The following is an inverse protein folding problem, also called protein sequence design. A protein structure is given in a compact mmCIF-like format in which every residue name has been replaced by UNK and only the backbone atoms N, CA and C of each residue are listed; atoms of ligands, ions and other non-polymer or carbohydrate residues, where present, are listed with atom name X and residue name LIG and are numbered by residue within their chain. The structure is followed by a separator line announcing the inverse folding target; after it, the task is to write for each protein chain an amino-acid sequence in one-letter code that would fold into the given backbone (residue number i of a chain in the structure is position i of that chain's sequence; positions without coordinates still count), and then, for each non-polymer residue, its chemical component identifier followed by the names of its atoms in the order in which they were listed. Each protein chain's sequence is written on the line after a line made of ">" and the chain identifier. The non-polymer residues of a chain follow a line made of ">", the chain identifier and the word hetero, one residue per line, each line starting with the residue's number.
data_IF_264987921486
#
_entry.id   IF_264987921486
#
_cell.length_a   1.000
_cell.length_b   1.000
_cell.length_c   1.000
_cell.angle_alpha   90.00
_cell.angle_beta   90.00
_cell.angle_gamma   90.00
#
_symmetry.space_group_name_H-M   'P 1'
#
loop_
_entity.id
_entity.type
_entity.pdbx_description
1 polymer ?
#
# COMPACT_ATOMS: atom_id res chain seq x y z
N UNK A 1 -6.37 -18.58 0.31
CA UNK A 1 -6.74 -19.27 -0.44
C UNK A 1 -7.26 -18.54 -1.57
N UNK A 2 -6.28 -18.29 -3.13
CA UNK A 2 -6.69 -17.65 -4.31
C UNK A 2 -5.33 -17.40 -4.51
N UNK A 3 -4.61 -18.17 -5.34
CA UNK A 3 -3.24 -18.28 -6.30
C UNK A 3 -3.15 -19.57 -7.33
N UNK A 4 -4.24 -19.90 -7.72
CA UNK A 4 -4.36 -21.01 -8.48
C UNK A 4 -4.97 -20.61 -10.14
N UNK A 5 -4.54 -19.79 -10.86
CA UNK A 5 -4.81 -19.65 -12.13
C UNK A 5 -4.02 -19.34 -13.13
N UNK A 6 -3.05 -19.91 -13.46
CA UNK A 6 -1.50 -19.36 -14.41
C UNK A 6 -0.98 -20.12 -14.53
N UNK A 7 -1.57 -21.87 -14.58
CA UNK A 7 -0.31 -23.03 -15.08
C UNK A 7 -1.08 -23.96 -15.91
N UNK A 8 -2.16 -23.26 -16.66
CA UNK A 8 -3.11 -24.56 -17.27
C UNK A 8 -3.29 -23.97 -18.94
N UNK A 9 -2.68 -23.77 -19.57
CA UNK A 9 -2.46 -23.53 -21.31
C UNK A 9 -1.50 -24.31 -21.79
N UNK A 10 -0.79 -25.14 -21.87
CA UNK A 10 0.23 -25.71 -21.82
C UNK A 10 0.28 -27.21 -22.01
N UNK A 11 -1.17 -27.88 -22.50
CA UNK A 11 -0.93 -29.37 -22.84
C UNK A 11 -1.98 -29.93 -23.83
N UNK A 12 -2.33 -29.32 -24.77
CA UNK A 12 -2.85 -29.95 -25.85
C UNK A 12 -2.72 -29.68 -27.31
N UNK A 13 -1.67 -30.29 -27.70
CA UNK A 13 -1.88 -30.36 -29.39
C UNK A 13 -0.58 -31.11 -29.69
N UNK A 14 -1.20 -32.69 -30.71
CA UNK A 14 -0.66 -33.06 -31.69
C UNK A 14 0.18 -33.81 -31.67
N UNK A 15 -0.04 -35.29 -31.73
CA UNK A 15 0.19 -36.21 -32.16
C UNK A 15 0.32 -36.30 -33.60
N UNK A 16 1.55 -36.13 -34.38
CA UNK A 16 1.22 -36.61 -36.11
C UNK A 16 3.09 -36.84 -36.05
N UNK A 17 2.98 -38.10 -36.10
CA UNK A 17 4.38 -38.68 -36.44
C UNK A 17 4.47 -38.26 -38.39
N UNK A 18 6.27 -38.13 -38.50
CA UNK A 18 7.02 -38.45 -39.17
C UNK A 18 7.78 -36.74 -39.37
N UNK A 19 9.46 -37.04 -39.48
CA UNK A 19 10.33 -36.29 -40.00
C UNK A 19 11.08 -35.25 -39.44
N UNK A 20 12.29 -36.66 -38.69
CA UNK A 20 13.04 -36.33 -38.14
C UNK A 20 14.10 -35.23 -38.81
N UNK A 21 14.10 -33.44 -38.27
CA UNK A 21 14.69 -32.26 -38.76
C UNK A 21 15.21 -32.04 -37.39
N UNK A 22 16.64 -32.18 -36.53
CA UNK A 22 17.06 -31.93 -35.52
C UNK A 22 16.89 -30.49 -35.45
N UNK A 23 15.58 -29.84 -34.55
CA UNK A 23 15.22 -28.67 -34.45
C UNK A 23 16.30 -28.46 -33.08
N UNK A 24 17.36 -27.15 -33.37
CA UNK A 24 18.02 -26.96 -32.10
C UNK A 24 17.07 -26.46 -30.57
N UNK A 25 17.68 -27.33 -29.83
CA UNK A 25 16.90 -27.69 -28.33
C UNK A 25 16.83 -26.35 -28.24
N UNK A 26 15.40 -25.11 -27.82
CA UNK A 26 15.34 -23.85 -27.35
C UNK A 26 16.42 -24.13 -26.36
N UNK A 27 17.57 -23.12 -26.38
CA UNK A 27 18.05 -22.54 -25.06
C UNK A 27 17.47 -22.54 -23.91
N UNK A 28 17.91 -23.47 -23.18
CA UNK A 28 17.56 -23.32 -21.10
C UNK A 28 17.98 -21.73 -21.53
N UNK A 29 16.91 -20.61 -20.65
CA UNK A 29 17.60 -19.31 -20.24
C UNK A 29 18.88 -19.77 -19.46
N UNK A 30 20.00 -19.17 -19.15
CA UNK A 30 21.13 -18.90 -18.68
C UNK A 30 20.58 -18.96 -17.23
N UNK A 31 20.10 -19.20 -16.57
CA UNK A 31 19.64 -19.12 -15.07
C UNK A 31 20.52 -18.18 -14.09
N UNK A 32 21.49 -18.34 -13.93
CA UNK A 32 23.05 -17.46 -13.70
C UNK A 32 22.66 -16.04 -14.25
N UNK A 33 22.64 -16.15 -15.66
CA UNK A 33 22.58 -14.69 -16.41
C UNK A 33 21.20 -13.80 -15.87
N UNK A 34 20.30 -14.64 -15.59
CA UNK A 34 18.62 -14.32 -15.08
C UNK A 34 18.78 -13.73 -13.38
N UNK A 35 19.39 -14.24 -12.80
CA UNK A 35 19.82 -14.50 -11.49
C UNK A 35 20.82 -13.11 -11.40
N UNK A 36 22.06 -13.01 -12.13
CA UNK A 36 22.81 -11.70 -12.42
C UNK A 36 22.01 -10.26 -12.72
N UNK A 37 20.85 -10.73 -13.62
CA UNK A 37 19.72 -9.21 -13.74
C UNK A 37 18.92 -8.96 -12.69
N UNK A 38 18.47 -9.87 -11.63
CA UNK A 38 17.98 -9.73 -10.37
C UNK A 38 18.84 -9.18 -9.51
N UNK A 39 20.10 -9.20 -9.52
CA UNK A 39 20.72 -8.74 -8.86
C UNK A 39 20.45 -7.68 -7.83
N UNK A 40 20.60 -7.58 -6.48
CA UNK A 40 20.17 -6.44 -5.73
C UNK A 40 21.34 -6.44 -4.68
N UNK A 41 21.45 -4.81 -4.54
CA UNK A 41 22.22 -4.02 -3.60
C UNK A 41 21.33 -3.18 -2.45
N UNK A 42 21.36 -3.73 -1.15
CA UNK A 42 20.99 -2.93 0.20
C UNK A 42 20.98 -1.31 -0.08
N UNK A 43 19.99 -0.79 -0.15
CA UNK A 43 20.15 1.03 -0.15
C UNK A 43 19.19 1.39 0.69
N UNK A 44 19.35 2.61 1.67
CA UNK A 44 18.39 2.75 2.78
C UNK A 44 17.74 4.16 1.94
N UNK A 45 16.33 4.80 1.23
CA UNK A 45 15.88 5.43 1.38
C UNK A 45 16.42 7.14 1.86
N UNK A 46 16.80 7.19 3.32
CA UNK A 46 17.30 7.99 3.88
C UNK A 46 18.29 8.43 3.07
N UNK A 47 19.72 7.80 2.74
CA UNK A 47 20.73 7.90 2.18
C UNK A 47 20.51 8.49 0.73
N UNK A 48 19.79 8.70 0.03
CA UNK A 48 19.18 9.10 -1.29
C UNK A 48 18.42 10.83 -1.13
N UNK A 49 17.43 10.56 0.18
CA UNK A 49 16.60 12.07 -0.12
C UNK A 49 17.37 13.18 0.40
N UNK A 50 16.55 14.55 -0.52
CA UNK A 50 17.00 15.47 -0.45
C UNK A 50 16.94 16.05 1.06
N UNK A 51 18.03 17.05 1.08
CA UNK A 51 17.58 18.22 2.44
C UNK A 51 16.63 18.97 2.21
N UNK A 52 15.62 18.69 3.65
CA UNK A 52 14.25 19.55 3.21
C UNK A 52 14.43 21.03 3.44
N UNK A 53 14.25 21.86 2.69
CA UNK A 53 14.08 23.37 3.15
C UNK A 53 13.01 23.49 5.00
N UNK A 54 14.01 24.39 5.36
CA UNK A 54 13.50 24.31 6.92
C UNK A 54 12.11 24.80 7.19
N UNK A 55 11.61 25.94 6.07
CA UNK A 55 10.75 26.90 6.26
C UNK A 55 9.38 26.63 5.50
N UNK A 56 9.76 25.19 4.94
CA UNK A 56 8.60 24.03 4.09
C UNK A 56 8.33 23.40 5.23
N UNK A 57 9.43 23.09 6.08
CA UNK A 57 9.53 21.56 6.69
C UNK A 57 8.19 22.32 7.83
N UNK A 58 8.56 23.42 9.10
CA UNK A 58 7.23 24.22 9.60
C UNK A 58 6.32 23.58 8.96
N UNK A 59 6.02 24.24 7.55
CA UNK A 59 4.51 23.95 7.28
C UNK A 59 3.98 22.43 7.34
N UNK A 60 5.28 21.64 6.87
CA UNK A 60 4.91 20.35 6.61
C UNK A 60 4.20 19.76 8.61
N UNK A 61 5.18 19.85 9.12
CA UNK A 61 4.90 19.89 10.77
C UNK A 61 4.03 20.01 11.28
N UNK A 62 3.09 21.48 11.37
CA UNK A 62 2.22 21.60 11.82
C UNK A 62 0.91 20.98 10.75
N UNK A 63 1.01 21.28 9.60
CA UNK A 63 -0.28 20.60 8.92
C UNK A 63 0.14 18.49 9.45
N UNK A 64 1.12 18.07 9.79
CA UNK A 64 0.74 17.11 10.32
C UNK A 64 0.29 16.79 11.57
N UNK A 65 0.72 17.66 12.58
CA UNK A 65 -0.24 17.66 13.75
C UNK A 65 -1.72 17.64 13.36
N UNK A 66 -1.83 18.51 12.67
CA UNK A 66 -3.49 18.97 12.42
C UNK A 66 -4.32 17.97 11.72
N UNK A 67 -3.72 16.92 10.88
CA UNK A 67 -4.16 16.02 10.25
C UNK A 67 -4.31 14.99 11.45
N UNK A 68 -3.00 15.08 12.40
CA UNK A 68 -3.33 13.63 13.24
C UNK A 68 -4.03 14.22 14.06
N UNK A 69 -4.83 15.01 14.96
CA UNK A 69 -6.17 15.25 15.42
C UNK A 69 -7.71 14.67 15.31
N UNK A 70 -7.22 14.08 13.50
CA UNK A 70 -9.00 13.53 13.35
C UNK A 70 -9.92 14.17 12.85
N UNK A 71 -9.91 15.43 13.20
CA UNK A 71 -11.00 15.92 13.03
C UNK A 71 -11.17 16.62 11.30
N UNK A 72 -12.23 16.30 11.31
CA UNK A 72 -12.63 17.14 9.70
C UNK A 72 -12.01 18.01 9.31
N UNK A 73 -12.37 18.54 10.25
CA UNK A 73 -12.68 20.55 9.82
C UNK A 73 -11.09 20.99 9.68
N UNK A 74 -10.43 20.14 10.50
CA UNK A 74 -9.04 20.77 10.57
C UNK A 74 -8.05 20.04 8.92
N UNK A 75 -8.41 19.58 8.64
CA UNK A 75 -7.85 18.61 7.07
C UNK A 75 -7.69 19.91 5.80
N UNK A 76 -8.73 20.65 5.50
CA UNK A 76 -8.58 21.38 4.30
C UNK A 76 -7.61 22.75 4.68
N UNK A 77 -6.78 22.83 6.26
CA UNK A 77 -5.80 23.58 6.60
C UNK A 77 -4.58 22.63 6.21
N UNK A 78 -4.63 21.30 6.82
CA UNK A 78 -3.48 19.83 6.59
C UNK A 78 -3.15 20.57 5.10
N UNK A 79 -4.19 20.17 4.47
CA UNK A 79 -4.11 20.07 3.05
C UNK A 79 -3.74 21.07 2.20
N UNK A 80 -3.60 22.52 2.56
CA UNK A 80 -3.77 23.99 2.26
C UNK A 80 -1.68 24.09 2.23
N UNK A 81 -1.40 23.62 3.51
CA UNK A 81 -0.32 23.61 4.03
C UNK A 81 0.66 23.05 3.15
N UNK A 82 0.28 21.22 3.67
CA UNK A 82 1.05 20.32 2.30
C UNK A 82 1.29 20.92 0.85
N UNK A 83 -0.15 21.25 0.63
CA UNK A 83 0.06 21.84 -1.29
C UNK A 83 1.44 23.05 -1.49
N UNK A 84 1.06 24.02 -0.34
CA UNK A 84 2.56 24.54 -0.29
C UNK A 84 4.02 24.41 0.03
N UNK A 85 4.38 23.40 1.19
CA UNK A 85 5.30 22.90 0.78
C UNK A 85 5.61 21.47 0.38
N UNK A 86 4.63 20.60 -0.45
CA UNK A 86 5.25 20.10 -1.79
C UNK A 86 5.50 20.82 -2.89
N UNK A 87 5.01 21.96 -2.76
CA UNK A 87 5.48 22.82 -4.13
C UNK A 87 7.21 22.95 -3.78
N UNK A 88 7.76 23.17 -2.48
CA UNK A 88 8.91 23.43 -2.15
C UNK A 88 9.86 22.29 -2.13
N UNK A 89 9.15 20.94 -2.93
CA UNK A 89 10.00 20.07 -2.82
C UNK A 89 10.18 18.87 -1.58
N UNK A 90 8.86 19.52 -0.49
CA UNK A 90 8.82 18.56 0.62
C UNK A 90 8.68 17.44 0.49
N UNK A 91 9.03 15.92 -0.05
CA UNK A 91 8.70 14.75 -0.59
C UNK A 91 7.77 14.16 0.66
N UNK A 92 7.49 14.55 2.17
CA UNK A 92 6.58 13.68 3.07
C UNK A 92 5.61 14.73 3.01
N UNK A 93 5.35 16.05 2.69
CA UNK A 93 4.22 16.56 2.42
C UNK A 93 3.46 16.32 1.23
N UNK A 94 4.20 16.15 -0.24
CA UNK A 94 3.39 15.56 -1.18
C UNK A 94 3.01 14.17 -1.06
N UNK A 95 3.55 13.42 -0.49
CA UNK A 95 2.80 12.01 -0.40
C UNK A 95 1.52 11.93 0.77
N UNK A 96 1.92 12.98 1.69
CA UNK A 96 0.66 12.77 2.39
C UNK A 96 -0.71 13.63 2.06
N UNK A 97 -0.42 14.85 1.09
CA UNK A 97 -1.43 15.26 0.09
C UNK A 97 -2.43 14.50 -0.41
N UNK A 98 -1.13 13.52 -1.72
CA UNK A 98 -1.78 12.71 -2.28
C UNK A 98 -2.79 11.78 -2.11
N UNK A 99 -2.59 11.32 -0.55
CA UNK A 99 -3.18 10.15 0.14
C UNK A 99 -4.30 10.76 0.68
N UNK A 100 -4.77 12.15 1.45
CA UNK A 100 -5.34 12.84 1.44
C UNK A 100 -6.56 13.62 0.39
N UNK A 101 -6.06 13.79 -1.05
CA UNK A 101 -6.73 14.17 -2.33
C UNK A 101 -7.48 12.96 -2.96
N UNK A 102 -6.93 11.78 -2.68
CA UNK A 102 -7.30 10.21 -2.93
C UNK A 102 -8.36 9.86 -2.30
N UNK A 103 -8.08 10.13 -0.83
CA UNK A 103 -9.50 9.99 -0.19
C UNK A 103 -10.58 10.38 -0.20
N UNK A 104 -10.38 11.71 -0.81
CA UNK A 104 -11.14 12.91 -0.55
C UNK A 104 -11.62 13.45 0.51
N UNK A 105 -10.07 13.41 1.77
CA UNK A 105 -10.24 14.01 2.58
C UNK A 105 -9.89 15.90 2.87
N UNK A 106 -9.24 16.10 1.43
CA UNK A 106 -8.72 17.10 1.06
C UNK A 106 -9.58 17.52 -0.33
N UNK A 107 -10.16 18.27 -0.41
CA UNK A 107 -10.85 18.91 -1.95
C UNK A 107 -10.15 19.24 -2.73
N UNK A 108 -10.10 18.83 -4.05
CA UNK A 108 -9.01 19.28 -5.19
C UNK A 108 -10.21 19.60 -6.30
N UNK A 109 -9.82 20.51 -7.14
CA UNK A 109 -10.74 20.48 -8.86
C UNK A 109 -10.46 19.62 -9.43
N UNK A 110 -9.54 18.83 -9.38
CA UNK A 110 -9.06 17.94 -10.46
C UNK A 110 -8.00 17.00 -9.46
N UNK A 111 -9.22 15.96 -8.67
CA UNK A 111 -8.06 15.21 -8.14
C UNK A 111 -7.32 13.83 -8.68
N UNK A 112 -7.44 14.11 -9.86
CA UNK A 112 -6.31 12.57 -10.01
C UNK A 112 -5.56 13.71 -10.84
N UNK A 113 -5.39 14.75 -11.47
CA UNK A 113 -4.43 15.24 -12.17
C UNK A 113 -3.34 15.61 -10.76
N UNK A 114 -3.96 16.35 -9.93
CA UNK A 114 -3.51 16.68 -8.83
C UNK A 114 -2.73 16.00 -8.30
N UNK A 115 -3.03 14.40 -7.73
CA UNK A 115 -2.57 13.41 -7.93
C UNK A 115 -0.99 13.12 -8.41
N UNK A 116 -1.48 13.10 -9.98
CA UNK A 116 -0.53 12.60 -10.93
C UNK A 116 0.53 13.53 -10.92
N UNK A 117 0.39 14.74 -10.95
CA UNK A 117 1.75 15.65 -11.07
C UNK A 117 2.25 15.69 -9.61
N UNK A 118 1.45 15.44 -8.31
CA UNK A 118 2.38 15.19 -7.61
C UNK A 118 3.34 14.09 -7.56
N UNK A 119 3.08 12.72 -8.01
CA UNK A 119 3.87 11.74 -8.18
C UNK A 119 5.06 11.72 -9.42
N UNK A 120 4.80 12.56 -10.04
CA UNK A 120 5.49 12.94 -11.57
C UNK A 120 6.59 14.24 -10.70
N UNK A 121 6.14 14.67 -9.81
CA UNK A 121 7.42 15.55 -9.19
C UNK A 121 8.50 14.65 -8.09
N UNK A 122 7.83 14.08 -7.36
CA UNK A 122 8.28 12.84 -7.14
C UNK A 122 9.62 12.42 -7.64
N UNK A 123 9.25 11.73 -8.98
CA UNK A 123 9.83 10.90 -9.93
C UNK A 123 10.86 12.01 -10.35
N UNK A 124 10.42 13.16 -10.73
CA UNK A 124 11.47 13.60 -11.18
C UNK A 124 12.28 14.17 -10.24
N UNK A 125 12.26 14.53 -9.39
CA UNK A 125 13.19 14.19 -7.55
C UNK A 125 13.87 13.57 -7.44
N UNK A 126 13.76 12.08 -8.15
CA UNK A 126 14.14 10.61 -7.84
C UNK A 126 14.15 10.37 -6.29
N UNK A 127 12.60 10.80 -5.92
CA UNK A 127 12.14 10.14 -4.31
C UNK A 127 11.97 8.80 -4.85
N UNK A 128 12.50 7.81 -4.12
CA UNK A 128 11.99 6.65 -4.43
C UNK A 128 10.66 6.04 -4.20
N UNK A 129 9.84 6.92 -3.19
CA UNK A 129 7.96 6.71 -3.24
C UNK A 129 7.51 6.85 -4.39
N UNK A 130 7.91 8.21 -5.35
CA UNK A 130 7.46 8.78 -5.89
C UNK A 130 7.67 7.72 -7.27
N UNK A 131 8.47 6.66 -7.71
CA UNK A 131 8.23 5.53 -8.06
C UNK A 131 7.23 4.68 -7.54
N UNK A 132 7.21 4.11 -6.43
CA UNK A 132 6.57 3.37 -5.60
C UNK A 132 5.22 3.56 -5.66
N UNK A 133 4.59 4.69 -5.88
CA UNK A 133 3.31 5.37 -5.77
C UNK A 133 2.86 4.77 -7.63
N UNK A 134 4.04 5.55 -8.05
CA UNK A 134 3.35 5.63 -9.93
C UNK A 134 3.29 4.05 -10.65
N UNK A 135 4.05 3.49 -9.62
CA UNK A 135 3.88 1.45 -9.87
C UNK A 135 2.20 0.97 -9.40
N UNK A 136 1.78 1.51 -8.28
CA UNK A 136 0.75 1.60 -7.93
C UNK A 136 -0.77 2.00 -8.87
N UNK A 137 -0.37 3.24 -9.37
CA UNK A 137 -1.47 4.00 -10.08
C UNK A 137 -1.45 3.23 -11.50
N UNK A 138 -0.21 3.26 -12.35
CA UNK A 138 0.13 1.99 -13.33
C UNK A 138 -0.86 0.80 -13.12
N UNK A 139 -0.47 -0.07 -11.74
CA UNK A 139 -1.20 -1.26 -11.61
C UNK A 139 -2.68 -1.42 -11.62
N UNK A 140 -3.13 0.07 -10.92
CA UNK A 140 -4.47 0.27 -10.80
C UNK A 140 -4.88 0.85 -11.88
N UNK A 141 -4.54 1.33 -12.97
CA UNK A 141 -5.45 2.19 -14.27
C UNK A 141 -5.57 3.79 -13.49
N UNK A 142 -4.90 4.18 -12.53
CA UNK A 142 -5.13 5.55 -11.20
C UNK A 142 -4.76 6.95 -12.10
N UNK A 143 -5.31 6.94 -13.12
CA UNK A 143 -5.04 8.20 -14.21
C UNK A 143 -4.22 8.11 -15.66
N UNK A 144 -3.74 6.57 -15.37
CA UNK A 144 -2.79 5.79 -16.65
C UNK A 144 -4.06 5.05 -17.11
N UNK A 145 -3.56 4.61 -18.24
CA UNK A 145 -3.91 2.93 -18.75
C UNK A 145 -3.25 2.49 -17.89
N UNK A 146 -4.12 0.68 -17.66
CA UNK A 146 -3.48 0.18 -16.34
C UNK A 146 -2.26 -1.05 -17.28
N UNK A 147 -1.44 -0.71 -16.84
CA UNK A 147 0.04 -1.48 -17.31
C UNK A 147 0.76 -1.91 -16.32
N UNK A 148 0.55 -3.56 -16.46
CA UNK A 148 1.10 -3.94 -14.89
C UNK A 148 2.87 -4.41 -15.12
N UNK A 149 3.30 -4.43 -16.71
CA UNK A 149 5.05 -4.59 -16.67
C UNK A 149 5.53 -3.57 -16.27
N UNK A 150 5.14 -2.32 -16.51
CA UNK A 150 5.32 -0.78 -16.48
C UNK A 150 5.69 -0.67 -15.11
N UNK A 151 4.78 -0.98 -14.55
CA UNK A 151 4.03 -0.76 -12.78
C UNK A 151 5.26 -2.15 -12.57
N UNK A 152 5.39 -3.12 -12.30
CA UNK A 152 6.36 -3.76 -12.78
C UNK A 152 7.97 -2.89 -12.23
N UNK A 153 8.21 -2.49 -13.40
CA UNK A 153 9.69 -1.51 -13.96
C UNK A 153 9.80 -0.47 -12.88
N UNK A 154 8.36 0.45 -12.49
CA UNK A 154 8.59 1.48 -11.32
C UNK A 154 8.50 0.44 -10.05
N UNK A 155 8.13 -0.36 -9.76
CA UNK A 155 8.75 -0.96 -8.46
C UNK A 155 9.90 -1.37 -8.14
N UNK A 156 10.63 -1.97 -9.00
CA UNK A 156 11.74 -2.38 -9.00
C UNK A 156 12.72 -0.90 -8.94
N UNK A 157 12.91 -0.09 -10.05
CA UNK A 157 12.79 1.06 -9.50
C UNK A 157 12.98 1.53 -8.33
N UNK A 158 12.03 1.90 -7.16
CA UNK A 158 11.61 2.21 -6.69
C UNK A 158 12.35 1.36 -5.39
N UNK A 159 12.70 0.14 -5.37
CA UNK A 159 13.74 -0.40 -5.00
C UNK A 159 14.80 -0.21 -4.63
N UNK A 160 15.13 -0.36 -5.60
CA UNK A 160 16.70 0.00 -6.09
C UNK A 160 17.01 1.37 -5.26
N UNK A 161 16.15 2.16 -5.38
CA UNK A 161 16.36 3.52 -5.21
C UNK A 161 16.47 3.50 -3.68
N UNK A 162 16.38 2.26 -2.62
CA UNK A 162 15.69 2.43 -1.24
C UNK A 162 14.49 2.24 -0.21
N UNK A 163 13.28 2.63 -1.55
CA UNK A 163 12.01 2.36 -0.87
C UNK A 163 11.76 1.43 0.05
N UNK A 164 11.90 1.59 0.98
CA UNK A 164 11.24 0.23 2.09
C UNK A 164 10.08 -0.53 1.57
N UNK A 165 9.00 0.22 1.17
CA UNK A 165 7.85 -0.30 0.52
C UNK A 165 7.88 -0.68 -0.09
N UNK A 166 8.62 -0.27 -1.48
CA UNK A 166 9.18 -1.13 -2.75
C UNK A 166 9.96 -2.34 -2.68
N UNK A 167 10.65 -2.14 -1.68
CA UNK A 167 11.85 -3.66 -1.29
C UNK A 167 10.95 -4.42 -0.64
N UNK A 168 9.95 -4.05 -0.12
CA UNK A 168 8.98 -5.39 0.80
C UNK A 168 8.16 -6.14 -0.52
N UNK A 169 7.36 -4.83 -1.13
CA UNK A 169 6.64 -5.73 -1.67
C UNK A 169 7.56 -6.42 -3.12
N UNK A 170 8.86 -6.11 -3.78
CA UNK A 170 9.26 -6.84 -4.71
C UNK A 170 9.63 -8.34 -4.05
N UNK A 171 9.97 -7.88 -3.00
CA UNK A 171 10.59 -9.40 -2.31
C UNK A 171 9.29 -10.35 -2.26
N UNK A 172 8.19 -10.13 -1.73
CA UNK A 172 6.86 -10.57 -1.68
C UNK A 172 6.77 -11.42 -2.95
N UNK A 173 7.35 -10.52 -4.09
CA UNK A 173 7.21 -11.39 -5.57
C UNK A 173 7.76 -12.23 -5.99
N UNK A 174 8.96 -11.94 -5.73
CA UNK A 174 9.88 -13.16 -5.56
C UNK A 174 10.49 -14.50 -4.56
N UNK A 175 9.66 -14.48 -3.93
CA UNK A 175 10.10 -15.29 -2.70
C UNK A 175 9.44 -16.77 -3.33
N UNK A 176 8.92 -17.03 -4.32
CA UNK A 176 8.52 -18.29 -4.31
C UNK A 176 9.79 -19.26 -5.05
N UNK A 177 10.03 -20.57 -4.66
CA UNK A 177 11.21 -20.85 -4.77
C UNK A 177 11.77 -21.16 -6.32
N UNK A 178 11.23 -20.84 -7.28
CA UNK A 178 11.54 -21.01 -8.79
C UNK A 178 11.49 -19.66 -9.52
N UNK A 179 11.72 -18.80 -8.54
CA UNK A 179 11.75 -17.29 -9.02
C UNK A 179 12.78 -17.03 -8.40
N UNK A 180 13.05 -15.80 -7.23
CA UNK A 180 14.50 -15.50 -6.35
C UNK A 180 14.26 -15.10 -5.22
N UNK A 181 14.12 -16.49 -4.26
CA UNK A 181 13.90 -16.01 -2.88
C UNK A 181 15.07 -15.79 -1.83
N UNK A 182 16.27 -16.02 -2.97
CA UNK A 182 17.80 -15.35 -2.10
C UNK A 182 17.78 -13.81 -2.36
N UNK A 183 16.91 -13.44 -3.02
CA UNK A 183 17.15 -11.76 -3.72
C UNK A 183 15.98 -11.36 -2.68
N UNK A 184 14.65 -11.76 -2.67
CA UNK A 184 13.63 -11.72 -1.68
C UNK A 184 13.89 -11.43 -0.71
N UNK A 185 15.03 -12.45 0.19
CA UNK A 185 15.71 -12.42 1.11
C UNK A 185 16.20 -10.77 1.42
N UNK A 186 17.27 -10.44 0.95
CA UNK A 186 18.05 -9.38 0.82
C UNK A 186 17.31 -8.43 0.91
N UNK A 187 15.85 -8.17 0.11
CA UNK A 187 15.23 -7.07 -0.21
C UNK A 187 14.65 -6.85 0.82
N UNK A 188 13.86 -7.73 1.38
CA UNK A 188 13.12 -7.72 3.03
C UNK A 188 14.09 -7.32 4.21
N UNK A 189 14.90 -7.82 4.28
CA UNK A 189 16.10 -7.41 5.29
C UNK A 189 16.30 -6.01 4.97
N UNK A 190 16.48 -5.31 4.05
CA UNK A 190 16.74 -4.07 3.71
C UNK A 190 15.79 -3.54 3.77
N UNK A 191 14.54 -3.80 3.70
CA UNK A 191 12.92 -2.97 4.37
C UNK A 191 12.66 -3.26 5.87
N UNK A 192 13.24 -4.10 6.31
CA UNK A 192 13.18 -4.53 7.72
C UNK A 192 14.18 -3.91 8.88
N UNK A 193 15.60 -3.56 8.06
CA UNK A 193 16.30 -2.06 8.72
C UNK A 193 16.16 -1.05 8.76
N UNK A 194 14.94 -0.57 7.35
CA UNK A 194 14.58 0.81 7.37
C UNK A 194 13.03 0.70 8.17
N UNK A 195 12.35 0.27 9.22
CA UNK A 195 11.70 -0.09 10.10
C UNK A 195 10.50 -0.50 9.22
N UNK A 196 10.55 -1.50 7.98
CA UNK A 196 9.49 -1.78 7.49
C UNK A 196 8.53 -3.16 8.20
N UNK A 197 7.44 -3.18 9.22
CA UNK A 197 7.48 -3.95 10.16
C UNK A 197 6.94 -5.58 9.30
N UNK A 198 6.27 -5.11 8.11
CA UNK A 198 5.71 -6.37 7.10
C UNK A 198 6.88 -7.18 6.73
N UNK A 199 8.19 -6.53 6.18
CA UNK A 199 9.05 -7.42 5.57
C UNK A 199 9.88 -8.18 6.65
N UNK A 200 9.96 -7.62 7.14
CA UNK A 200 10.30 -8.32 9.08
C UNK A 200 10.01 -8.96 9.55
N UNK A 201 8.49 -9.35 9.47
CA UNK A 201 7.32 -10.40 10.29
C UNK A 201 8.17 -11.81 8.91
N UNK A 202 7.49 -11.22 7.40
CA UNK A 202 7.61 -12.19 6.50
C UNK A 202 8.98 -12.77 6.28
N UNK A 203 10.12 -11.93 6.86
CA UNK A 203 11.44 -12.50 6.84
C UNK A 203 11.47 -13.32 7.91
N UNK A 204 11.24 -12.94 9.34
CA UNK A 204 11.54 -13.42 10.28
C UNK A 204 10.81 -14.81 10.42
N UNK A 205 9.61 -14.96 9.48
CA UNK A 205 8.86 -16.40 9.14
C UNK A 205 9.49 -17.18 8.62
N UNK A 206 10.79 -16.82 7.47
CA UNK A 206 11.38 -17.34 6.31
C UNK A 206 12.16 -17.95 7.11
N UNK A 207 13.22 -17.60 7.93
CA UNK A 207 13.75 -17.73 8.46
C UNK A 207 13.62 -18.83 9.45
N UNK A 208 12.52 -18.88 10.26
CA UNK A 208 12.28 -19.88 11.51
C UNK A 208 11.27 -20.83 10.47
N UNK A 209 11.30 -20.98 9.41
CA UNK A 209 10.74 -22.31 8.43
C UNK A 209 12.19 -23.22 8.19
N UNK A 210 13.46 -22.19 8.04
CA UNK A 210 14.33 -22.55 7.50
C UNK A 210 15.36 -23.02 8.73
N UNK A 211 14.30 -22.58 10.41
CA UNK A 211 15.16 -22.95 11.24
C UNK A 211 16.52 -22.20 11.45
N UNK A 212 16.86 -21.30 10.56
CA UNK A 212 17.67 -20.07 11.14
C UNK A 212 16.82 -18.93 12.56
N UNK A 213 16.86 -19.67 14.01
CA UNK A 213 16.10 -19.49 14.66
C UNK A 213 17.14 -17.96 15.48
N UNK A 214 18.36 -17.73 15.59
CA UNK A 214 18.70 -16.79 16.19
C UNK A 214 18.42 -15.80 15.01
N UNK A 215 18.92 -15.65 13.88
CA UNK A 215 18.45 -14.43 13.00
C UNK A 215 16.81 -13.85 12.54
N UNK A 216 15.45 -14.97 13.07
CA UNK A 216 14.51 -15.19 13.12
C UNK A 216 13.70 -13.95 14.47
N UNK A 217 14.48 -14.75 15.60
CA UNK A 217 14.28 -13.88 16.67
C UNK A 217 15.18 -12.26 16.19
N UNK A 218 15.56 -12.24 15.72
CA UNK A 218 16.64 -10.77 15.86
C UNK A 218 15.46 -9.99 14.68
N UNK A 219 14.99 -10.83 13.73
CA UNK A 219 13.92 -10.31 12.86
C UNK A 219 12.59 -9.38 13.13
N UNK A 220 12.00 -10.57 14.22
CA UNK A 220 10.97 -10.19 14.76
C UNK A 220 10.70 -9.37 15.76
N UNK A 221 11.80 -8.58 16.08
CA UNK A 221 12.60 -7.74 17.37
C UNK A 221 12.38 -6.68 16.58
N UNK A 222 12.63 -6.55 14.93
CA UNK A 222 12.62 -5.00 14.13
C UNK A 222 11.38 -4.79 14.02
N UNK A 223 10.30 -6.03 13.66
CA UNK A 223 9.21 -6.14 12.99
C UNK A 223 8.50 -5.23 14.82
N UNK A 224 8.56 -5.82 15.44
CA UNK A 224 7.97 -5.60 16.74
C UNK A 224 8.04 -4.03 17.33
N UNK A 225 9.61 -3.58 17.04
CA UNK A 225 9.97 -2.27 16.84
C UNK A 225 9.20 -1.29 15.95
N UNK A 226 9.21 -1.72 14.81
CA UNK A 226 8.39 -1.38 13.74
C UNK A 226 6.74 -1.29 13.80
N UNK A 227 6.27 -1.69 15.30
CA UNK A 227 4.61 -1.56 15.43
C UNK A 227 3.83 -3.16 14.99
N UNK A 228 4.64 -3.81 14.79
CA UNK A 228 3.75 -5.02 14.18
C UNK A 228 3.48 -6.34 15.58
N UNK A 229 1.82 -5.61 15.64
CA UNK A 229 1.21 -6.39 17.10
C UNK A 229 1.38 -7.78 16.67
N UNK A 230 0.89 -8.23 15.98
CA UNK A 230 0.84 -9.95 15.94
C UNK A 230 2.31 -10.47 15.65
N UNK A 231 3.29 -10.24 15.53
CA UNK A 231 4.62 -10.68 15.67
C UNK A 231 5.27 -10.29 17.22
N UNK A 232 4.85 -9.19 18.10
CA UNK A 232 4.56 -9.42 19.60
C UNK A 232 3.86 -10.62 20.26
N UNK A 233 3.49 -10.39 19.83
CA UNK A 233 1.97 -11.96 20.18
C UNK A 233 2.86 -13.47 19.94
N UNK A 234 3.90 -12.92 18.63
CA UNK A 234 4.49 -14.60 18.15
C UNK A 234 5.53 -15.01 19.25
N UNK A 235 6.12 -13.48 19.67
CA UNK A 235 7.38 -13.53 20.64
C UNK A 235 6.58 -13.80 21.93
N UNK A 236 6.00 -13.22 22.56
CA UNK A 236 5.47 -13.73 23.72
C UNK A 236 4.91 -15.50 24.02
N UNK A 237 4.34 -16.02 22.88
CA UNK A 237 4.01 -17.19 22.81
C UNK A 237 5.77 -18.45 22.78
N UNK A 238 6.63 -17.64 22.00
CA UNK A 238 7.92 -18.07 21.59
C UNK A 238 8.29 -18.24 22.79
N UNK A 239 8.42 -17.56 24.10
CA UNK A 239 8.90 -17.59 25.66
C UNK A 239 7.93 -18.22 26.51
N UNK A 240 6.85 -18.84 25.83
CA UNK A 240 5.70 -19.25 26.70
C UNK A 240 6.66 -20.65 26.84
N UNK A 241 6.33 -21.68 27.98
CA UNK A 241 6.94 -22.93 28.46
C UNK A 241 5.69 -23.55 27.71
N UNK A 242 5.07 -23.59 27.08
CA UNK A 242 4.36 -24.71 26.72
C UNK A 242 4.13 -24.43 25.30
N UNK A 243 3.76 -22.97 24.88
CA UNK A 243 3.08 -22.48 23.60
C UNK A 243 4.03 -22.79 23.14
N UNK A 244 5.55 -22.35 23.71
CA UNK A 244 6.78 -22.02 22.88
C UNK A 244 7.25 -23.59 22.17
N UNK A 245 6.94 -24.75 22.56
CA UNK A 245 6.97 -26.19 21.95
C UNK A 245 6.12 -26.23 20.58
N UNK A 246 4.93 -25.56 20.20
CA UNK A 246 4.70 -25.21 19.08
C UNK A 246 5.23 -24.83 18.12
N UNK A 247 5.68 -25.89 17.26
CA UNK A 247 6.32 -25.63 15.82
C UNK A 247 6.01 -24.39 15.33
N UNK A 248 4.84 -24.28 15.17
CA UNK A 248 4.23 -22.04 14.16
C UNK A 248 5.16 -21.18 15.60
N UNK A 249 5.29 -21.59 16.71
CA UNK A 249 6.21 -20.25 18.05
C UNK A 249 7.82 -21.18 18.38
N UNK A 250 8.20 -22.09 18.02
CA UNK A 250 9.23 -22.58 18.36
C UNK A 250 10.83 -21.92 17.72
N UNK A 251 11.40 -20.60 18.55
CA UNK A 251 12.70 -20.46 18.01
C UNK A 251 13.82 -20.67 18.94
N UNK A 252 13.77 -22.01 19.44
CA UNK A 252 15.21 -22.54 20.32
C UNK A 252 15.10 -21.45 21.04
N UNK A 253 13.82 -20.52 21.47
CA UNK A 253 14.72 -20.10 22.92
C UNK A 253 13.88 -20.51 24.24
N UNK A 254 14.54 -20.12 25.47
CA UNK A 254 14.02 -21.02 26.91
C UNK A 254 13.43 -20.08 26.94
N UNK A 255 12.64 -21.27 27.91
CA UNK A 255 11.77 -20.16 28.03
C UNK A 255 11.35 -19.10 29.50
N UNK A 256 10.78 -17.97 29.56
CA UNK A 256 11.18 -16.52 30.75
C UNK A 256 9.81 -16.04 30.55
N UNK A 257 9.14 -16.01 31.82
CA UNK A 257 8.14 -15.91 31.94
C UNK A 257 7.96 -14.30 32.14
N UNK A 258 8.97 -13.71 32.28
CA UNK A 258 9.52 -12.20 32.24
C UNK A 258 9.06 -11.52 31.01
N UNK A 259 9.87 -12.22 30.24
CA UNK A 259 9.82 -11.46 28.68
C UNK A 259 8.25 -11.96 27.93
N UNK A 260 7.26 -12.81 28.59
CA UNK A 260 6.09 -13.59 28.05
C UNK A 260 5.30 -12.14 28.29
N UNK A 261 5.22 -11.68 29.92
CA UNK A 261 5.13 -10.67 30.72
C UNK A 261 5.31 -9.48 29.51
N UNK A 262 6.44 -8.76 29.21
CA UNK A 262 6.67 -7.77 28.40
C UNK A 262 6.22 -7.94 27.01
N UNK A 263 6.29 -8.69 26.66
CA UNK A 263 5.77 -9.13 25.23
C UNK A 263 4.00 -9.09 24.94
N UNK A 264 3.71 -9.64 26.17
CA UNK A 264 1.88 -9.17 26.27
C UNK A 264 1.69 -7.79 26.73
N UNK A 265 2.53 -7.12 27.53
CA UNK A 265 2.06 -5.44 27.40
C UNK A 265 2.24 -4.93 26.41
N UNK A 266 3.50 -5.33 25.15
CA UNK A 266 3.69 -4.37 24.05
C UNK A 266 2.44 -4.55 23.20
N UNK A 267 2.38 -5.84 22.81
CA UNK A 267 1.18 -6.59 22.12
C UNK A 267 -0.27 -5.77 22.56
N UNK A 268 -0.49 -6.05 23.46
CA UNK A 268 -1.72 -4.79 24.36
C UNK A 268 -1.59 -3.17 23.87
N UNK A 269 -0.63 -2.70 23.91
CA UNK A 269 0.03 -1.19 23.39
C UNK A 269 -0.18 -0.81 22.34
N UNK A 270 0.52 -1.97 20.83
CA UNK A 270 0.09 -2.02 20.10
C UNK A 270 -1.79 -2.36 19.15
N UNK A 271 -1.86 -2.92 20.11
CA UNK A 271 -3.69 -3.23 19.85
C UNK A 271 -4.25 -2.12 19.78
N UNK A 272 -3.56 -1.42 21.13
CA UNK A 272 -4.43 -0.46 21.47
C UNK A 272 -3.96 0.74 20.77
N UNK A 273 -2.96 1.25 20.11
CA UNK A 273 -2.76 2.28 19.20
C UNK A 273 -3.25 1.76 17.57
N UNK A 274 -3.90 0.85 17.43
CA UNK A 274 -3.97 0.20 16.10
C UNK A 274 -4.64 1.63 15.24
N UNK A 275 -3.76 1.43 14.14
CA UNK A 275 -4.40 2.48 13.00
C UNK A 275 -3.49 4.13 13.10
N UNK A 276 -2.89 3.90 14.40
CA UNK A 276 -1.91 5.44 14.54
C UNK A 276 -0.49 5.13 14.62
N UNK A 277 0.01 3.98 13.97
CA UNK A 277 1.05 3.48 13.41
C UNK A 277 1.93 3.59 14.59
N UNK A 278 1.71 3.14 15.85
CA UNK A 278 2.51 3.55 16.92
C UNK A 278 4.01 2.24 16.56
N UNK A 279 4.82 2.90 17.67
CA UNK A 279 6.77 2.77 17.20
C UNK A 279 6.79 2.12 18.49
N UNK A 280 7.82 1.72 18.73
CA UNK A 280 9.01 0.76 20.04
C UNK A 280 10.58 1.20 19.51
N UNK A 281 10.20 2.33 19.53
CA UNK A 281 11.99 3.11 19.68
C UNK A 281 12.72 2.13 20.38
N UNK A 282 12.18 2.12 21.89
CA UNK A 282 13.00 1.67 23.16
C UNK A 282 13.01 0.36 23.34
N UNK A 283 12.68 -0.37 22.46
CA UNK A 283 12.06 -2.11 22.82
C UNK A 283 13.32 -2.83 23.20
N UNK A 284 14.59 -2.28 23.05
CA UNK A 284 15.80 -3.07 23.47
C UNK A 284 16.24 -2.57 25.08
N UNK A 285 15.71 -1.37 24.94
CA UNK A 285 15.52 -1.22 26.62
C UNK A 285 14.59 -1.62 27.74
N UNK A 286 13.61 -2.05 26.96
CA UNK A 286 12.18 -3.03 27.74
C UNK A 286 12.12 -4.12 27.82
N UNK A 287 13.01 -4.66 26.45
CA UNK A 287 12.75 -6.21 26.33
C UNK A 287 14.17 -6.47 25.04
N UNK A 288 15.11 -6.65 26.01
CA UNK A 288 16.40 -6.61 24.68
C UNK A 288 16.38 -8.35 24.43
N UNK A 289 17.03 -8.76 23.66
CA UNK A 289 17.13 -10.05 23.31
C UNK A 289 18.23 -10.76 24.02
N UNK A 290 17.67 -12.55 24.23
CA UNK A 290 18.70 -13.05 24.98
C UNK A 290 20.12 -13.08 24.46
N UNK A 291 21.16 -12.96 25.03
CA UNK A 291 21.11 -13.86 26.19
C UNK A 291 21.31 -12.36 27.21
N UNK A 292 20.78 -11.07 27.02
CA UNK A 292 21.04 -9.92 27.21
C UNK A 292 19.64 -10.04 28.55
N UNK A 293 20.47 -9.74 29.81
CA UNK A 293 19.33 -9.50 31.24
C UNK A 293 18.24 -8.89 30.89
N UNK A 294 17.35 -8.67 31.38
CA UNK A 294 16.20 -7.77 31.32
C UNK A 294 16.26 -6.66 32.44
N UNK A 295 16.20 -5.59 31.98
CA UNK A 295 16.69 -4.11 32.58
C UNK A 295 15.24 -4.04 33.63
N UNK A 296 15.13 -2.96 34.73
CA UNK A 296 14.20 -2.70 35.35
C UNK A 296 13.31 -2.25 34.11
N UNK A 297 11.84 -2.41 34.60
CA UNK A 297 10.90 -1.14 33.24
C UNK A 297 10.02 -1.00 33.84
N UNK A 298 9.74 0.16 33.71
CA UNK A 298 8.11 1.01 34.56
C UNK A 298 6.85 0.33 34.03
N UNK A 299 6.70 -0.11 33.09
CA UNK A 299 5.46 -0.40 32.00
C UNK A 299 5.40 0.63 31.27
N UNK A 300 6.12 1.76 30.83
CA UNK A 300 5.59 2.90 30.09
C UNK A 300 6.42 2.28 28.51
N UNK A 301 5.89 3.27 27.53
CA UNK A 301 6.46 3.55 26.09
C UNK A 301 6.58 5.11 25.91
N UNK A 302 7.85 5.17 25.58
CA UNK A 302 8.53 6.39 24.78
C UNK A 302 7.07 6.53 24.21
N UNK A 303 6.72 6.35 23.13
CA UNK A 303 6.13 6.69 21.67
C UNK A 303 4.55 6.96 22.26
N UNK A 304 4.28 6.39 23.48
CA UNK A 304 2.71 6.55 24.27
C UNK A 304 2.83 7.88 24.94
N UNK A 305 3.99 8.07 25.54
CA UNK A 305 4.10 9.37 26.47
C UNK A 305 3.92 10.48 25.09
N UNK A 306 4.96 10.59 24.64
CA UNK A 306 4.56 11.48 23.12
C UNK A 306 3.14 11.93 22.84
N UNK A 307 2.91 10.86 22.42
CA UNK A 307 1.60 10.79 21.50
C UNK A 307 0.37 11.21 22.71
N UNK A 308 0.28 11.23 23.99
CA UNK A 308 -0.55 11.88 24.95
C UNK A 308 0.23 12.79 24.89
N UNK A 309 1.25 13.73 25.12
CA UNK A 309 1.72 14.90 25.06
C UNK A 309 1.25 15.95 23.88
N UNK A 310 0.98 15.04 23.00
CA UNK A 310 0.17 15.72 22.23
C UNK A 310 0.38 17.21 21.48
N UNK A 311 1.79 17.91 21.87
CA UNK A 311 2.29 19.07 21.89
C UNK A 311 2.32 19.69 20.19
N UNK A 312 1.61 20.70 20.18
CA UNK A 312 1.49 21.31 18.90
C UNK A 312 2.57 21.58 18.55
N UNK A 313 3.24 21.64 17.39
CA UNK A 313 4.37 22.81 17.05
C UNK A 313 3.96 23.76 16.68
N UNK A 314 5.22 24.60 16.56
CA UNK A 314 4.50 26.21 16.33
C UNK A 314 3.71 26.45 15.01
N UNK A 315 2.89 26.48 15.40
CA UNK A 315 2.30 27.49 14.12
C UNK A 315 2.51 28.29 13.26
N UNK A 316 2.82 27.99 11.69
CA UNK A 316 3.73 29.03 10.95
C UNK A 316 2.59 30.19 11.04
N UNK A 317 3.78 31.41 10.39
CA UNK A 317 3.70 32.66 10.69
C UNK A 317 2.89 32.82 9.44
N UNK A 318 1.35 33.93 9.13
CA UNK A 318 0.45 33.94 7.73
C UNK A 318 1.75 34.52 6.97
N UNK A 319 2.54 35.22 7.40
CA UNK A 319 3.49 35.79 6.55
C UNK A 319 4.62 35.11 5.91
N UNK A 320 4.95 34.14 6.55
CA UNK A 320 5.87 33.08 6.05
C UNK A 320 5.09 31.95 5.06
N UNK A 321 3.61 31.63 5.21
CA UNK A 321 2.71 30.94 4.43
C UNK A 321 2.09 31.45 2.80
N UNK A 322 2.25 32.75 3.07
CA UNK A 322 1.87 33.86 1.68
C UNK A 322 3.41 34.00 0.97
N UNK A 323 4.51 33.71 1.66
CA UNK A 323 5.65 34.14 1.18
C UNK A 323 5.87 32.91 0.14
N UNK A 324 5.93 31.76 0.80
CA UNK A 324 6.14 30.76 0.25
C UNK A 324 5.11 29.74 -0.74
N UNK A 325 3.94 30.31 -0.54
CA UNK A 325 3.19 30.23 -1.59
C UNK A 325 3.21 31.78 -3.10
N UNK A 326 3.05 32.72 -2.85
CA UNK A 326 3.82 33.27 -3.99
C UNK A 326 4.88 32.98 -4.70
N UNK A 327 5.69 32.49 -3.90
CA UNK A 327 6.90 32.00 -4.62
C UNK A 327 6.85 30.64 -5.66
N UNK A 328 5.49 30.36 -5.60
CA UNK A 328 5.15 28.80 -6.48
C UNK A 328 4.10 29.41 -7.03
N UNK A 329 3.84 30.94 -7.11
CA UNK A 329 2.75 30.91 -7.88
C UNK A 329 1.76 30.28 -7.20
N UNK A 330 1.01 30.06 -6.23
CA UNK A 330 -0.08 29.45 -5.75
C UNK A 330 -0.97 30.39 -4.86
N UNK A 331 -2.10 30.41 -4.42
CA UNK A 331 -3.12 31.12 -4.09
C UNK A 331 -2.76 30.49 -2.39
N UNK A 332 -2.51 31.68 -1.92
CA UNK A 332 -2.42 31.42 -0.39
C UNK A 332 -2.98 30.70 0.71
N UNK A 333 -4.62 31.10 0.49
CA UNK A 333 -5.71 30.64 0.86
C UNK A 333 -5.74 29.09 0.77
N UNK A 334 -5.83 28.68 -0.46
CA UNK A 334 -5.93 27.07 -1.02
C UNK A 334 -4.54 26.33 -1.13
N UNK A 335 -3.59 27.25 -1.16
CA UNK A 335 -2.29 26.27 -1.83
C UNK A 335 -2.23 25.42 -3.33
N UNK A 336 -3.44 25.86 -4.06
CA UNK A 336 -3.61 25.56 -5.62
C UNK A 336 -2.53 26.86 -6.23
N UNK A 337 -2.35 26.24 -7.23
CA UNK A 337 -1.82 26.84 -8.60
C UNK A 337 -2.98 28.26 -8.63
N UNK A 338 -2.05 29.86 -8.86
CA UNK A 338 -2.99 30.83 -9.28
C UNK A 338 -3.36 31.10 -10.29
N UNK A 339 -3.04 29.69 -11.48
CA UNK A 339 -3.21 29.67 -13.30
C UNK A 339 -4.78 30.13 -13.13
N UNK A 340 -5.33 30.55 -13.57
CA UNK A 340 -6.82 30.37 -13.82
C UNK A 340 -7.01 28.95 -14.32
N UNK A 341 -7.78 28.36 -13.25
CA UNK A 341 -8.32 27.02 -13.55
C UNK A 341 -8.76 26.49 -15.16
N UNK A 342 -7.86 26.06 -15.93
CA UNK A 342 -8.13 25.83 -17.25
C UNK A 342 -9.72 25.93 -17.22
N UNK A 343 -10.81 26.64 -17.71
CA UNK A 343 -12.35 25.95 -18.09
C UNK A 343 -12.28 24.57 -17.69
N UNK A 344 -12.76 24.13 -17.03
CA UNK A 344 -13.12 22.64 -16.54
C UNK A 344 -13.06 21.81 -17.87
N UNK A 345 -11.85 21.18 -18.37
CA UNK A 345 -11.47 20.61 -19.70
C UNK A 345 -12.96 19.50 -18.97
N UNK A 346 -14.04 19.32 -19.17
CA UNK A 346 -14.33 17.59 -19.49
C UNK A 346 -13.95 17.01 -19.68
N UNK A 347 -13.32 15.91 -18.07
CA UNK A 347 -12.90 14.96 -18.50
C UNK A 347 -12.63 14.28 -19.48
N UNK A 348 -11.37 14.04 -20.14
CA UNK A 348 -12.28 13.25 -21.70
C UNK A 348 -12.52 12.80 -21.55
N UNK A 349 -13.67 12.39 -22.45
CA UNK A 349 -15.12 11.45 -22.25
C UNK A 349 -14.55 10.17 -22.48
N UNK A 350 -14.99 9.17 -21.83
CA UNK A 350 -14.22 8.03 -21.63
C UNK A 350 -15.18 7.26 -23.20
N UNK A 351 -14.38 6.51 -23.69
CA UNK A 351 -15.29 6.05 -25.23
C UNK A 351 -16.44 5.34 -24.71
N UNK A 352 -17.21 5.29 -25.61
CA UNK A 352 -18.70 4.56 -25.11
C UNK A 352 -18.14 2.80 -25.62
N UNK A 353 -18.73 1.76 -24.56
CA UNK A 353 -18.06 0.77 -24.60
C UNK A 353 -16.93 0.67 -23.60
N UNK A 354 -16.86 1.34 -22.54
CA UNK A 354 -15.72 1.42 -21.46
C UNK A 354 -16.31 0.24 -20.90
N UNK A 355 -15.68 -0.47 -20.15
CA UNK A 355 -16.39 -1.41 -19.13
C UNK A 355 -15.60 -1.27 -17.47
N UNK A 356 -16.67 -1.78 -16.37
CA UNK A 356 -16.52 -1.29 -15.26
C UNK A 356 -16.76 -2.32 -14.55
N UNK A 357 -16.05 -2.84 -13.55
CA UNK A 357 -16.80 -3.93 -12.88
C UNK A 357 -18.06 -3.62 -11.83
N UNK A 358 -19.08 -4.51 -11.10
CA UNK A 358 -19.54 -3.94 -10.01
C UNK A 358 -18.56 -3.40 -9.16
N UNK A 359 -18.89 -2.45 -7.86
CA UNK A 359 -18.36 -2.45 -6.75
C UNK A 359 -16.76 -0.72 -7.11
N UNK A 360 -16.95 -0.73 -8.41
CA UNK A 360 -16.16 0.33 -9.23
C UNK A 360 -16.69 1.41 -8.90
N UNK A 361 -16.24 2.41 -8.83
CA UNK A 361 -16.58 4.01 -8.66
C UNK A 361 -17.36 4.27 -10.66
N UNK A 362 -18.07 4.44 -10.88
CA UNK A 362 -18.78 5.41 -12.17
C UNK A 362 -17.43 6.32 -13.08
N UNK A 363 -16.52 6.16 -13.29
CA UNK A 363 -15.30 7.00 -14.00
C UNK A 363 -16.52 8.36 -14.51
N UNK A 364 -17.53 8.64 -15.59
CA UNK A 364 -17.94 9.64 -15.91
C UNK A 364 -19.33 9.15 -15.76
N UNK A 365 -20.24 10.30 -16.09
CA UNK A 365 -21.85 9.96 -15.89
C UNK A 365 -22.45 9.51 -16.95
N UNK A 366 -23.59 8.78 -17.18
CA UNK A 366 -23.83 8.35 -18.24
C UNK A 366 -25.15 6.97 -18.14
N UNK A 367 -25.23 6.89 -19.01
CA UNK A 367 -26.44 5.49 -19.02
C UNK A 367 -25.18 4.41 -19.60
N UNK A 368 -25.43 3.33 -18.16
CA UNK A 368 -24.16 1.97 -18.13
C UNK A 368 -25.22 0.93 -18.60
N UNK A 369 -25.04 0.02 -18.97
CA UNK A 369 -25.30 -1.37 -19.52
C UNK A 369 -24.76 -2.77 -18.63
N UNK A 370 -25.90 -3.36 -18.34
CA UNK A 370 -25.39 -4.69 -17.74
C UNK A 370 -25.26 -6.21 -18.85
N UNK A 371 -24.54 -6.88 -18.92
CA UNK A 371 -25.28 -7.96 -19.83
C UNK A 371 -25.13 -9.17 -18.93
N UNK A 372 -26.23 -9.59 -18.50
CA UNK A 372 -26.98 -10.46 -18.71
C UNK A 372 -27.01 -11.59 -19.14
N UNK A 373 -26.43 -11.78 -20.47
CA UNK A 373 -26.54 -13.21 -21.20
C UNK A 373 -26.51 -14.10 -20.94
N UNK A 374 -25.42 -14.45 -19.92
CA UNK A 374 -24.91 -15.56 -19.41
C UNK A 374 -25.53 -15.97 -18.37
N UNK A 375 -26.73 -15.28 -17.69
CA UNK A 375 -27.56 -15.88 -16.20
C UNK A 375 -29.06 -16.06 -17.28
N UNK A 376 -29.18 -15.95 -18.71
CA UNK A 376 -30.28 -16.00 -19.33
C UNK A 376 -31.43 -14.99 -19.13
N UNK A 377 -31.32 -14.07 -18.93
CA UNK A 377 -31.75 -12.50 -18.57
C UNK A 377 -31.17 -11.52 -19.87
N UNK A 378 -32.53 -10.82 -19.95
CA UNK A 378 -31.99 -9.29 -20.50
C UNK A 378 -31.11 -8.41 -20.02
N UNK A 379 -30.15 -7.57 -20.90
CA UNK A 379 -29.37 -6.13 -19.99
C UNK A 379 -30.32 -5.49 -19.45
N UNK A 380 -29.33 -4.87 -18.69
CA UNK A 380 -30.44 -3.76 -17.78
C UNK A 380 -29.27 -2.84 -18.08
N UNK A 381 -29.88 -1.95 -18.07
CA UNK A 381 -29.62 -0.19 -18.67
C UNK A 381 -29.85 0.57 -17.27
N UNK A 382 -28.87 1.38 -16.72
CA UNK A 382 -29.15 2.20 -15.42
C UNK A 382 -28.32 3.52 -15.72
N UNK A 383 -28.77 4.67 -15.41
CA UNK A 383 -27.95 5.87 -15.18
C UNK A 383 -27.12 6.27 -14.22
N UNK A 384 -26.01 6.34 -13.86
CA UNK A 384 -25.25 6.54 -13.08
C UNK A 384 -24.22 8.07 -12.73
N UNK A 385 -24.54 8.42 -11.92
CA UNK A 385 -23.88 9.39 -11.56
C UNK A 385 -22.07 9.33 -11.56
N UNK A 386 -20.77 10.22 -12.02
CA UNK A 386 -19.41 9.86 -11.81
C UNK A 386 -19.47 10.08 -10.26
N UNK A 387 -18.50 8.64 -10.05
CA UNK A 387 -18.07 8.78 -8.22
C UNK A 387 -19.24 7.20 -8.08
N UNK A 388 -20.29 7.43 -8.10
CA UNK A 388 -21.29 6.66 -7.73
C UNK A 388 -21.03 5.03 -7.88
N UNK A 389 -20.92 4.03 -7.19
CA UNK A 389 -20.95 2.53 -7.05
C UNK A 389 -21.94 1.94 -8.00
N UNK A 390 -21.00 1.05 -8.60
CA UNK A 390 -21.91 0.14 -9.35
C UNK A 390 -22.02 -1.15 -8.84
N UNK A 391 -23.57 -1.44 -8.81
CA UNK A 391 -24.01 -2.41 -8.26
C UNK A 391 -23.95 -3.60 -8.42
N UNK A 392 -23.85 -4.67 -7.52
CA UNK A 392 -24.61 -6.14 -8.44
C UNK A 392 -25.77 -6.23 -8.37
N UNK A 393 -25.90 -7.00 -9.43
CA UNK A 393 -27.74 -7.31 -10.27
C UNK A 393 -28.08 -9.06 -9.39
N UNK A 394 -28.88 -8.78 -8.93
CA UNK A 394 -29.65 -9.76 -8.50
C UNK A 394 -30.28 -10.32 -9.85
N UNK A 395 -30.06 -12.05 -9.93
CA UNK A 395 -30.29 -12.71 -10.86
C UNK A 395 -30.75 -13.99 -10.19
N UNK A 396 -31.95 -14.76 -10.61
CA UNK A 396 -32.56 -15.81 -10.28
C UNK A 396 -31.70 -17.30 -10.37
N UNK A 397 -32.24 -17.77 -9.29
CA UNK A 397 -30.88 -18.54 -8.90
C UNK A 397 -31.66 -20.03 -8.87
N UNK A 398 -31.56 -21.24 -9.47
CA UNK A 398 -32.20 -22.85 -9.36
C UNK A 398 -32.26 -23.07 -7.96
N UNK A 399 -33.14 -23.18 -7.15
CA UNK A 399 -33.52 -23.72 -6.09
C UNK A 399 -33.96 -24.98 -6.31
N UNK A 400 -33.12 -25.81 -5.12
CA UNK A 400 -34.07 -27.05 -4.29
C UNK A 400 -34.93 -27.37 -3.87
N UNK A 401 -35.79 -28.32 -4.02
CA UNK A 401 -36.82 -28.56 -3.21
C UNK A 401 -36.24 -27.97 -1.31
N UNK A 402 -35.50 -28.91 -1.38
CA UNK A 402 -34.69 -28.41 0.27
C UNK A 402 -34.23 -26.77 0.61
N UNK A 403 -33.88 -26.42 -0.65
CA UNK A 403 -33.92 -24.87 -0.53
C UNK A 403 -34.85 -24.12 -0.06
N UNK A 404 -36.02 -24.28 -1.00
CA UNK A 404 -37.06 -23.71 -0.70
C UNK A 404 -37.68 -24.00 0.64
N UNK A 405 -37.62 -25.01 1.27
CA UNK A 405 -38.14 -25.44 2.34
C UNK A 405 -37.50 -24.15 3.61
N UNK A 406 -35.88 -24.64 3.42
CA UNK A 406 -35.00 -23.22 4.18
C UNK A 406 -35.22 -21.98 4.37
N UNK A 407 -36.44 -22.02 2.95
CA UNK A 407 -36.38 -20.28 3.21
C UNK A 407 -34.89 -20.03 2.28
N UNK A 408 -34.46 -20.32 1.70
CA UNK A 408 -33.37 -19.82 0.58
C UNK A 408 -33.99 -18.77 0.00
N UNK A 409 -33.19 -17.58 -0.07
CA UNK A 409 -34.14 -16.32 -1.30
C UNK A 409 -33.60 -17.16 -2.81
N UNK A 410 -34.59 -16.93 -3.69
CA UNK A 410 -34.97 -17.42 -5.28
C UNK A 410 -33.79 -16.42 -6.07
N UNK A 411 -33.10 -15.23 -5.23
CA UNK A 411 -32.16 -14.87 -6.28
C UNK A 411 -30.90 -14.66 -5.62
N UNK A 412 -29.94 -14.63 -6.40
CA UNK A 412 -28.64 -14.34 -5.50
C UNK A 412 -27.91 -12.87 -6.73
N UNK A 413 -27.44 -12.17 -5.84
CA UNK A 413 -26.69 -11.06 -6.20
C UNK A 413 -25.09 -11.38 -7.25
N UNK A 414 -25.40 -10.99 -8.40
CA UNK A 414 -24.04 -11.14 -8.68
C UNK A 414 -23.21 -9.84 -8.79
N UNK A 415 -21.54 -9.86 -9.33
CA UNK A 415 -21.15 -8.87 -9.83
C UNK A 415 -20.91 -9.04 -11.40
N UNK A 416 -21.20 -8.14 -11.61
CA UNK A 416 -21.26 -7.90 -13.27
C UNK A 416 -20.70 -6.83 -14.16
N UNK A 417 -20.08 -6.92 -15.18
CA UNK A 417 -19.52 -5.65 -16.42
C UNK A 417 -20.39 -4.45 -16.28
N UNK A 418 -20.10 -3.67 -16.14
CA UNK A 418 -21.10 -2.09 -16.61
C UNK A 418 -20.40 -1.62 -17.88
N UNK A 419 -21.04 -1.48 -18.61
CA UNK A 419 -20.49 -0.90 -19.77
C UNK A 419 -21.01 0.51 -20.20
N UNK A 420 -20.44 1.88 -20.97
CA UNK A 420 -21.26 3.04 -21.08
C UNK A 420 -21.53 3.07 -22.15
N UNK A 421 -22.65 3.07 -22.44
CA UNK A 421 -23.76 3.22 -23.69
C UNK A 421 -23.72 4.58 -24.06
N UNK A 422 -23.99 5.44 -23.25
CA UNK A 422 -24.37 6.73 -23.67
C UNK A 422 -23.76 7.95 -22.11
N UNK A 423 -23.54 9.25 -22.74
CA UNK A 423 -23.35 10.36 -21.85
C UNK A 423 -24.16 10.79 -21.09
N UNK A 424 -24.65 11.39 -20.25
CA UNK A 424 -25.43 12.19 -19.43
C UNK A 424 -25.72 13.49 -20.20
N UNK A 425 -26.53 14.07 -20.50
CA UNK A 425 -26.84 15.22 -21.56
C UNK A 425 -26.48 15.82 -20.61
N UNK A 426 -26.17 17.43 -20.72
CA UNK A 426 -25.41 18.59 -20.13
C UNK A 426 -26.95 19.27 -19.22
N UNK A 427 -27.38 19.03 -17.92
CA UNK A 427 -28.06 19.58 -17.70
C UNK A 427 -27.87 21.00 -17.90
N UNK A 428 -28.94 21.74 -18.73
CA UNK A 428 -29.41 22.93 -18.88
C UNK A 428 -29.96 23.89 -17.47
N UNK A 429 -28.72 24.00 -16.56
CA UNK A 429 -29.36 24.57 -15.81
C UNK A 429 -29.31 26.77 -16.08
#
# INVERSE_FOLDING_TARGET
>A
MRVRLIVAVLALLGLSACGHKDTPMAHQPDLKAVQARLAFSCVHEADRLPKLNPEADQLFHYARWLQLQYQPELLPEAGRLYRIAAAHGHYKANNNLQRMVRKGEVASPDAVNEVLDLAEQLVADNIPNGYYLTGHYLQAGYGYDQDNEKALMYFRKAADLGSADAQAYVGDLLIEPELAPDIARQMWRCAAEQGHAEAADSLGVNLQGNKHYSDALHVYQLAVKAGRSATALGLQQAFDAEKGKVDLNYLNVQPDPERVKRYEAIWTFLKRYDGRNPKLPDIDKIVPLPPARLPPWDGTFEWEKEWKANAAPPKPDDKLVVKLAKAKNLDPATGLPKTELPKPQTPPKIKLGYAAPSHAACPQSGIWCADLSAHGMASVSRHFIQGERFPTVPVPQPLSWLDRLRGKPDQQEVAVTWTLQSYAEPQQG
#
